data_IF_328604206944
#
_entry.id   IF_328604206944
#
_cell.length_a   1.000
_cell.length_b   1.000
_cell.length_c   1.000
_cell.angle_alpha   90.00
_cell.angle_beta   90.00
_cell.angle_gamma   90.00
#
_symmetry.space_group_name_H-M   'P 1'
#
loop_
_entity.id
_entity.type
_entity.pdbx_description
1 polymer ?
#
# COMPACT_ATOMS: atom_id res chain seq x y z
N UNK A 1 -13.20 10.64 -0.61
CA UNK A 1 -12.61 9.24 -1.26
C UNK A 1 -12.58 8.20 -0.53
N UNK A 2 -11.86 8.14 0.50
CA UNK A 2 -11.96 7.04 1.55
C UNK A 2 -13.14 6.89 2.20
N UNK A 3 -14.27 7.43 2.84
CA UNK A 3 -15.56 7.34 3.03
C UNK A 3 -16.21 6.21 2.32
N UNK A 4 -16.46 6.86 0.96
CA UNK A 4 -16.93 6.27 -0.25
C UNK A 4 -16.75 4.42 -0.40
N UNK A 5 -15.54 4.56 -0.36
CA UNK A 5 -15.35 3.17 -0.01
C UNK A 5 -14.98 2.22 1.16
N UNK A 6 -15.45 2.47 2.16
CA UNK A 6 -16.04 1.88 3.35
C UNK A 6 -15.12 1.80 4.31
N UNK A 7 -13.97 2.21 3.92
CA UNK A 7 -12.32 2.16 4.68
C UNK A 7 -12.39 3.19 6.19
N UNK A 8 -12.76 2.59 6.50
CA UNK A 8 -13.09 2.86 8.19
C UNK A 8 -10.97 3.02 8.44
N UNK A 9 -10.84 3.67 8.61
CA UNK A 9 -8.93 3.82 8.37
C UNK A 9 -8.90 2.57 9.65
N UNK A 10 -8.14 1.10 9.21
CA UNK A 10 -7.89 -0.11 9.97
C UNK A 10 -6.93 -0.15 9.82
N UNK A 11 -6.21 0.73 11.31
CA UNK A 11 -4.53 0.12 11.69
C UNK A 11 -3.79 -1.13 11.56
N UNK A 12 -4.77 -1.91 11.69
CA UNK A 12 -4.21 -3.26 11.15
C UNK A 12 -4.07 -3.69 10.22
N UNK A 13 -4.97 -3.08 9.18
CA UNK A 13 -4.67 -3.04 7.70
C UNK A 13 -3.53 -2.28 7.09
N UNK A 14 -3.66 -1.25 7.68
CA UNK A 14 -1.90 -0.25 7.26
C UNK A 14 -0.95 -0.74 8.24
N UNK A 15 -0.75 -1.48 9.23
CA UNK A 15 0.36 -2.30 9.52
C UNK A 15 0.41 -3.64 8.52
N UNK A 16 -0.08 -4.10 8.25
CA UNK A 16 -0.48 -5.58 7.50
C UNK A 16 0.46 -5.22 6.17
N UNK A 17 -0.49 -3.97 5.10
CA UNK A 17 0.35 -3.32 4.09
C UNK A 17 1.69 -3.43 4.14
N UNK A 18 2.26 -2.75 5.52
CA UNK A 18 3.56 -2.14 5.55
C UNK A 18 4.42 -3.82 5.76
N UNK A 19 4.02 -4.78 6.79
CA UNK A 19 4.72 -6.01 6.99
C UNK A 19 4.69 -6.97 5.90
N UNK A 20 3.60 -7.02 5.27
CA UNK A 20 3.53 -7.67 3.34
C UNK A 20 2.43 -7.55 3.10
N UNK A 21 3.04 -5.99 2.19
CA UNK A 21 2.63 -5.86 0.80
C UNK A 21 2.84 -6.77 -0.52
N UNK A 22 1.59 -6.42 -1.02
CA UNK A 22 1.76 -7.06 -2.53
C UNK A 22 3.07 -6.16 -3.62
N UNK A 23 3.39 -5.32 -3.17
CA UNK A 23 4.41 -4.33 -4.10
C UNK A 23 5.17 -3.50 -3.00
N UNK A 24 6.01 -3.37 -3.26
CA UNK A 24 7.16 -2.45 -2.07
C UNK A 24 8.31 -1.37 -3.32
N UNK A 25 7.96 -0.33 -3.27
CA UNK A 25 8.84 0.77 -3.59
C UNK A 25 10.10 1.24 -2.72
N UNK A 26 11.19 0.66 -2.77
CA UNK A 26 12.18 1.96 -2.19
C UNK A 26 13.28 2.76 -2.73
N UNK A 27 12.98 3.09 -4.28
CA UNK A 27 14.03 3.57 -5.20
C UNK A 27 13.15 4.67 -5.50
N UNK A 28 11.83 4.69 -5.70
CA UNK A 28 11.30 6.17 -6.38
C UNK A 28 11.31 7.56 -5.65
N UNK A 29 10.69 7.43 -4.17
CA UNK A 29 10.95 8.46 -3.48
C UNK A 29 11.94 8.70 -2.06
N UNK A 30 13.00 8.16 -2.12
CA UNK A 30 13.54 7.87 -1.16
C UNK A 30 14.06 9.32 -0.40
N UNK A 31 13.54 9.15 0.97
CA UNK A 31 13.92 7.89 1.56
C UNK A 31 12.19 7.23 2.10
N UNK A 32 11.63 7.56 1.33
CA UNK A 32 10.17 7.52 1.70
C UNK A 32 9.91 6.25 0.79
N UNK A 33 9.82 4.82 1.48
CA UNK A 33 9.09 3.33 0.94
C UNK A 33 7.24 3.66 0.65
N UNK A 34 7.26 2.92 -0.31
CA UNK A 34 5.65 2.83 -0.92
C UNK A 34 4.98 1.37 -0.80
N UNK A 35 4.77 0.71 0.47
CA UNK A 35 4.20 -0.16 0.10
C UNK A 35 2.70 0.11 0.10
N UNK A 36 2.05 -0.98 -1.43
CA UNK A 36 1.04 -1.30 -1.78
C UNK A 36 0.50 -2.87 -1.68
N UNK A 37 -0.53 -2.72 -1.59
CA UNK A 37 -1.65 -3.72 -1.07
C UNK A 37 -2.97 -3.87 -1.67
N UNK A 38 -3.31 -4.75 -2.22
CA UNK A 38 -5.05 -4.82 -3.36
C UNK A 38 -6.21 -4.66 -1.99
N UNK A 39 -6.75 -3.27 -2.63
CA UNK A 39 -8.05 -2.96 -1.79
C UNK A 39 -9.08 -3.68 -1.90
N UNK A 40 -9.26 -3.52 -3.40
CA UNK A 40 -10.55 -3.91 -4.19
C UNK A 40 -10.08 -4.48 -5.51
N UNK A 41 -11.37 -4.70 -6.05
CA UNK A 41 -10.73 -5.52 -7.66
C UNK A 41 -10.50 -4.65 -8.60
N UNK A 42 -10.38 -3.32 -8.35
CA UNK A 42 -9.90 -2.05 -9.43
C UNK A 42 -8.80 -1.43 -8.70
N UNK A 43 -8.48 -0.98 -7.07
CA UNK A 43 -7.61 -0.56 -6.19
C UNK A 43 -6.81 -1.23 -5.56
N UNK A 44 -6.02 -0.39 -5.40
CA UNK A 44 -4.59 -0.52 -4.30
C UNK A 44 -4.83 0.29 -3.27
N UNK A 45 -4.57 0.31 -1.75
CA UNK A 45 -4.01 0.74 -0.82
C UNK A 45 -2.77 0.88 -0.97
N UNK A 46 -1.92 2.43 -1.50
CA UNK A 46 -0.75 2.65 -0.95
C UNK A 46 -0.32 3.34 0.37
N UNK A 47 0.56 2.84 0.95
CA UNK A 47 1.08 3.79 2.32
C UNK A 47 2.32 4.02 2.11
N UNK A 48 2.73 5.31 2.26
CA UNK A 48 4.16 5.82 2.09
C UNK A 48 4.28 5.97 3.75
N UNK A 49 5.63 5.84 3.79
CA UNK A 49 6.14 5.53 5.28
C UNK A 49 7.97 5.66 5.05
N UNK A 50 8.45 6.24 6.29
CA UNK A 50 9.44 5.96 6.76
C UNK A 50 10.15 4.77 7.69
N UNK A 51 11.43 4.51 7.53
CA UNK A 51 11.53 3.44 8.63
C UNK A 51 12.62 4.41 8.88
N UNK A 52 12.82 5.13 10.43
CA UNK A 52 14.37 5.40 11.18
C UNK A 52 14.75 4.12 11.97
N UNK A 53 15.53 3.59 12.44
CA UNK A 53 15.73 2.73 13.24
C UNK A 53 14.74 1.74 13.38
N UNK A 54 14.18 1.44 14.68
CA UNK A 54 12.97 0.63 15.12
C UNK A 54 11.25 1.63 14.97
N UNK A 55 11.19 2.69 14.11
CA UNK A 55 9.88 3.40 14.33
C UNK A 55 9.74 3.68 13.03
N UNK A 56 8.60 3.04 12.15
CA UNK A 56 7.70 3.07 11.27
C UNK A 56 6.87 4.64 10.99
N UNK A 57 7.14 5.47 10.64
CA UNK A 57 6.01 6.26 10.81
C UNK A 57 5.42 6.85 9.13
N UNK A 58 4.56 6.42 9.33
CA UNK A 58 2.88 6.68 8.20
C UNK A 58 3.13 8.09 7.84
N UNK A 59 3.34 8.16 6.41
CA UNK A 59 3.51 9.79 6.00
C UNK A 59 2.13 10.16 5.70
N UNK A 60 1.87 8.92 4.77
CA UNK A 60 0.03 9.31 4.06
C UNK A 60 -0.11 8.06 3.79
N UNK A 61 -1.44 7.82 3.60
CA UNK A 61 -2.00 6.33 2.85
C UNK A 61 -2.90 7.27 1.96
N UNK A 62 -3.12 5.81 0.77
CA UNK A 62 -3.93 6.63 -0.57
C UNK A 62 -4.34 5.30 -1.47
N UNK A 63 -6.03 5.55 -2.05
CA UNK A 63 -6.09 4.72 -3.19
C UNK A 63 -5.52 4.77 -3.96
N UNK A 64 -5.23 4.24 -4.94
CA UNK A 64 -4.62 4.29 -6.52
C UNK A 64 -5.08 2.91 -6.97
N UNK A 65 -5.64 3.25 -8.71
CA UNK A 65 -6.02 2.37 -9.80
C UNK A 65 -5.12 0.96 -9.40
N UNK A 66 -5.67 -0.27 -9.38
CA UNK A 66 -4.64 -1.38 -9.94
C UNK A 66 -3.30 -0.57 -10.97
N UNK A 67 -2.51 -0.94 -11.27
CA UNK A 67 -1.46 -0.77 -12.35
C UNK A 67 -0.86 -1.98 -13.16
N UNK A 68 -0.31 -2.03 -13.65
CA UNK A 68 0.55 -3.66 -14.57
C UNK A 68 1.16 -4.29 -13.49
N UNK A 69 1.66 -4.25 -12.18
CA UNK A 69 2.01 -5.05 -11.20
C UNK A 69 1.09 -5.38 -11.22
N UNK A 70 0.20 -5.10 -11.17
CA UNK A 70 -1.71 -6.32 -10.18
C UNK A 70 -2.37 -6.93 -11.13
N UNK A 71 -1.70 -6.77 -12.22
CA UNK A 71 -2.06 -7.73 -13.84
C UNK A 71 -1.47 -8.79 -14.00
N UNK A 72 -0.46 -9.32 -13.39
CA UNK A 72 0.25 -10.27 -13.73
C UNK A 72 0.15 -11.04 -12.81
N UNK A 73 -0.32 -10.88 -11.73
CA UNK A 73 -0.48 -11.96 -10.87
C UNK A 73 -1.87 -12.74 -10.72
N UNK A 74 -2.54 -12.65 -11.97
CA UNK A 74 -3.77 -13.56 -12.23
C UNK A 74 -3.00 -14.47 -13.31
N UNK A 75 -2.21 -14.86 -13.53
CA UNK A 75 -1.41 -16.51 -14.05
C UNK A 75 -1.02 -17.12 -13.82
N UNK A 76 -1.15 -17.69 -12.35
CA UNK A 76 -0.96 -19.15 -12.35
C UNK A 76 -2.39 -19.84 -12.03
N UNK A 77 -3.10 -20.58 -12.56
CA UNK A 77 -3.81 -22.08 -12.52
C UNK A 77 -3.48 -22.10 -13.83
#
# INVERSE_FOLDING_TARGET
>A
MLKKHNFKSNKTFIKEIITNPDHEDKVSDYPKIIASKSLDSKHVLRVVYKQEDDIITVITFYPAPKGKYYQNEIKLQ
#
